data_IF_083129595683
#
_entry.id   IF_083129595683
#
_cell.length_a   1.000
_cell.length_b   1.000
_cell.length_c   1.000
_cell.angle_alpha   90.00
_cell.angle_beta   90.00
_cell.angle_gamma   90.00
#
_symmetry.space_group_name_H-M   'P 1'
#
loop_
_entity.id
_entity.type
_entity.pdbx_description
1 polymer ?
#
# COMPACT_ATOMS: atom_id res chain seq x y z
N UNK A 1 19.79 -50.99 -28.02
CA UNK A 1 20.42 -51.31 -26.96
C UNK A 1 20.65 -50.38 -25.36
N UNK A 2 19.93 -51.20 -24.51
CA UNK A 2 20.47 -50.93 -23.48
C UNK A 2 22.07 -51.02 -22.78
N UNK A 3 22.64 -50.54 -22.00
CA UNK A 3 23.63 -50.81 -21.18
C UNK A 3 23.52 -50.18 -19.71
N UNK A 4 23.65 -50.45 -19.01
CA UNK A 4 23.63 -50.38 -17.33
C UNK A 4 24.41 -49.42 -16.61
N UNK A 5 24.45 -48.82 -15.46
CA UNK A 5 24.78 -48.42 -14.56
C UNK A 5 26.09 -47.88 -14.51
N UNK A 6 26.30 -46.95 -12.89
CA UNK A 6 26.97 -47.17 -11.78
C UNK A 6 27.78 -46.18 -11.57
N UNK A 7 27.70 -45.50 -10.24
CA UNK A 7 28.00 -44.38 -9.44
C UNK A 7 28.94 -45.33 -8.56
N UNK A 8 29.91 -45.64 -7.69
CA UNK A 8 30.71 -44.09 -6.85
C UNK A 8 31.93 -43.64 -6.94
N UNK A 9 31.84 -42.69 -6.03
CA UNK A 9 32.96 -42.29 -4.93
C UNK A 9 34.22 -42.45 -5.50
N UNK A 10 35.20 -41.10 -5.07
CA UNK A 10 36.34 -41.05 -4.23
C UNK A 10 36.62 -39.31 -4.43
N UNK A 11 36.88 -38.99 -3.59
CA UNK A 11 37.66 -38.66 -1.79
C UNK A 11 38.84 -37.83 -2.74
N UNK A 12 39.13 -36.69 -2.67
CA UNK A 12 40.79 -36.54 -2.40
C UNK A 12 40.99 -34.95 -1.93
N UNK A 13 41.24 -34.77 -0.87
CA UNK A 13 42.59 -33.94 -0.29
C UNK A 13 41.85 -32.24 0.15
N UNK A 14 42.39 -32.12 1.17
CA UNK A 14 42.35 -31.07 2.17
C UNK A 14 43.55 -30.05 1.74
N UNK A 15 42.87 -28.90 1.80
CA UNK A 15 43.99 -27.51 1.69
C UNK A 15 43.36 -26.52 3.09
N UNK A 16 43.97 -26.00 3.77
CA UNK A 16 44.19 -25.34 4.86
C UNK A 16 44.50 -24.16 3.93
N UNK A 17 43.54 -22.84 4.01
CA UNK A 17 44.23 -21.66 3.57
C UNK A 17 44.42 -20.53 4.85
N UNK A 18 45.14 -21.02 5.29
CA UNK A 18 45.67 -19.89 5.96
C UNK A 18 45.59 -18.22 5.53
N UNK A 19 45.48 -17.46 5.58
CA UNK A 19 45.59 -16.14 5.52
C UNK A 19 46.35 -15.71 6.33
N UNK A 20 47.76 -14.94 6.40
CA UNK A 20 48.59 -14.10 7.67
C UNK A 20 47.57 -12.86 8.41
N UNK A 21 48.29 -12.98 9.67
CA UNK A 21 48.07 -11.72 10.30
C UNK A 21 48.65 -10.67 9.96
N UNK A 22 47.89 -9.63 9.63
CA UNK A 22 47.73 -8.16 9.45
C UNK A 22 46.73 -7.21 8.82
N UNK A 23 45.71 -7.13 9.82
CA UNK A 23 45.15 -5.94 9.99
C UNK A 23 44.25 -5.82 10.87
N UNK A 24 44.74 -5.46 12.08
CA UNK A 24 44.42 -4.72 13.68
C UNK A 24 43.24 -3.48 13.00
N UNK A 25 41.73 -3.42 12.81
CA UNK A 25 41.36 -2.01 13.07
C UNK A 25 39.86 -2.00 13.24
N UNK A 26 39.29 -2.18 14.31
CA UNK A 26 38.35 -1.50 14.59
C UNK A 26 37.18 -2.53 14.90
N UNK A 27 36.98 -3.22 16.21
CA UNK A 27 35.89 -3.77 16.68
C UNK A 27 34.70 -2.74 16.86
N UNK A 28 33.76 -2.76 15.73
CA UNK A 28 32.82 -2.19 15.80
C UNK A 28 31.19 -3.16 16.09
N UNK A 29 31.06 -2.72 16.95
CA UNK A 29 29.31 -3.48 17.57
C UNK A 29 28.91 -3.97 16.33
N UNK A 30 28.61 -5.51 16.01
CA UNK A 30 27.39 -5.80 15.21
C UNK A 30 25.87 -5.88 16.54
N UNK A 31 25.13 -4.67 16.39
CA UNK A 31 24.16 -4.50 17.19
C UNK A 31 23.36 -5.53 15.90
N UNK A 32 22.55 -7.06 17.25
CA UNK A 32 21.62 -7.06 16.08
C UNK A 32 20.89 -6.49 16.33
N UNK A 33 20.16 -5.36 15.59
CA UNK A 33 18.60 -5.42 14.86
C UNK A 33 18.01 -6.58 14.95
N UNK A 34 17.78 -7.72 15.55
CA UNK A 34 16.30 -8.33 15.25
C UNK A 34 15.34 -7.20 14.83
N UNK A 35 14.98 -6.90 13.71
CA UNK A 35 14.00 -6.10 12.84
C UNK A 35 12.83 -7.63 13.25
N UNK A 36 12.20 -7.19 14.33
CA UNK A 36 10.74 -7.78 14.27
C UNK A 36 9.50 -7.31 13.07
N UNK A 37 9.91 -8.48 11.95
CA UNK A 37 9.17 -8.22 10.64
C UNK A 37 8.12 -8.78 11.33
N UNK A 38 6.76 -8.05 11.76
CA UNK A 38 5.82 -9.06 12.15
C UNK A 38 4.61 -8.94 10.84
N UNK A 39 4.04 -10.02 10.10
CA UNK A 39 3.76 -10.21 9.37
C UNK A 39 2.02 -10.43 9.67
N UNK A 40 1.82 -9.52 9.74
CA UNK A 40 0.08 -9.09 10.24
C UNK A 40 -0.85 -7.87 10.48
N UNK A 41 0.05 -6.89 9.62
CA UNK A 41 -0.33 -4.98 9.02
C UNK A 41 -1.32 -5.36 8.65
N UNK A 42 -2.65 -5.60 8.68
CA UNK A 42 -3.68 -4.84 8.51
C UNK A 42 -4.03 -3.94 9.05
N UNK A 43 -2.07 -3.07 9.23
CA UNK A 43 -2.13 -1.67 9.37
C UNK A 43 -3.01 -1.13 8.74
N UNK A 44 -4.00 -0.25 9.64
CA UNK A 44 -5.15 0.88 8.93
C UNK A 44 -3.47 1.89 8.86
N UNK A 45 -3.67 2.35 7.69
CA UNK A 45 -2.59 3.31 7.27
C UNK A 45 -3.31 4.54 7.67
N UNK A 46 -2.77 4.74 8.91
CA UNK A 46 -2.83 6.74 9.31
C UNK A 46 -1.45 7.07 8.82
N UNK A 47 -2.12 8.33 7.22
CA UNK A 47 -0.75 8.96 7.15
C UNK A 47 -0.90 9.73 8.29
N UNK A 48 0.24 10.27 8.13
CA UNK A 48 0.62 11.74 9.19
C UNK A 48 -0.58 12.76 9.27
N UNK A 49 -0.89 13.10 8.54
CA UNK A 49 -2.51 14.13 8.32
C UNK A 49 -3.51 13.63 9.25
N UNK A 50 -3.24 12.65 9.47
CA UNK A 50 -4.70 12.11 10.53
C UNK A 50 -5.51 11.03 9.29
N UNK A 51 -5.45 10.38 8.39
CA UNK A 51 -6.27 10.31 7.26
C UNK A 51 -5.87 8.67 7.67
N UNK A 52 -7.40 8.15 7.79
CA UNK A 52 -7.15 6.59 7.54
C UNK A 52 -7.59 5.65 6.85
N UNK A 53 -6.79 5.05 5.98
CA UNK A 53 -7.41 3.54 5.51
C UNK A 53 -7.16 2.16 5.57
N UNK A 54 -8.26 1.48 5.68
CA UNK A 54 -8.68 0.62 5.66
C UNK A 54 -8.69 -0.46 4.35
N UNK A 55 -8.09 -1.77 4.29
CA UNK A 55 -8.73 -2.65 2.78
C UNK A 55 -8.17 -2.30 1.60
N UNK A 56 -7.18 -0.71 1.58
CA UNK A 56 -6.87 0.06 0.03
C UNK A 56 -5.38 0.42 0.69
N UNK A 57 -4.96 1.30 -0.59
CA UNK A 57 -3.60 2.25 -0.08
C UNK A 57 -3.72 2.99 -0.56
N UNK A 58 -3.52 4.29 0.03
CA UNK A 58 -3.79 5.71 -0.29
C UNK A 58 -2.43 6.21 -0.47
N UNK A 59 -2.32 7.00 -1.99
CA UNK A 59 -1.22 8.02 -2.58
C UNK A 59 -1.69 9.82 -2.08
N UNK A 60 -1.67 9.84 -0.86
CA UNK A 60 -1.56 11.40 -0.83
C UNK A 60 -0.55 12.69 -1.89
N UNK A 61 -1.38 13.41 -2.65
CA UNK A 61 -0.89 14.49 -3.74
C UNK A 61 -0.49 14.03 -4.92
N UNK A 62 -0.77 12.40 -4.93
CA UNK A 62 -1.00 12.10 -6.52
C UNK A 62 -1.94 11.75 -7.15
N UNK A 63 -1.57 11.94 -9.05
CA UNK A 63 -3.85 11.99 -9.40
C UNK A 63 -3.06 10.91 -10.94
N UNK A 64 -4.19 10.68 -10.72
CA UNK A 64 -3.66 9.49 -12.22
C UNK A 64 -4.00 10.51 -13.32
N UNK A 65 -3.47 9.86 -14.57
CA UNK A 65 -3.10 10.38 -15.86
C UNK A 65 -4.15 10.02 -17.05
N UNK A 66 -4.45 10.89 -17.74
CA UNK A 66 -5.61 10.82 -18.97
C UNK A 66 -5.78 9.55 -19.47
N UNK A 67 -4.73 8.75 -19.40
CA UNK A 67 -4.84 7.53 -20.42
C UNK A 67 -5.16 6.62 -19.44
N UNK A 68 -4.83 6.38 -17.88
CA UNK A 68 -5.17 5.65 -16.73
C UNK A 68 -6.69 5.91 -16.59
N UNK A 69 -7.37 7.15 -16.74
CA UNK A 69 -8.54 7.49 -16.27
C UNK A 69 -9.59 6.87 -17.65
N UNK A 70 -8.99 6.76 -18.19
CA UNK A 70 -9.74 6.15 -19.96
C UNK A 70 -10.32 4.87 -19.89
N UNK A 71 -8.69 4.37 -19.60
CA UNK A 71 -8.69 2.83 -19.80
C UNK A 71 -9.06 2.18 -18.41
N UNK A 72 -9.57 3.04 -17.76
CA UNK A 72 -10.11 2.53 -16.46
C UNK A 72 -12.15 2.57 -17.08
N UNK A 73 -12.62 3.84 -17.59
CA UNK A 73 -13.93 3.52 -18.08
C UNK A 73 -14.50 2.37 -18.53
N UNK A 74 -13.76 2.04 -19.61
CA UNK A 74 -14.02 0.76 -20.47
C UNK A 74 -13.44 -0.75 -19.41
N UNK A 75 -13.34 -0.45 -18.32
CA UNK A 75 -13.18 -1.60 -17.63
C UNK A 75 -14.61 -2.50 -17.27
N UNK A 76 -14.64 -3.53 -17.66
CA UNK A 76 -15.62 -4.58 -17.04
C UNK A 76 -15.55 -4.77 -15.91
N UNK A 77 -15.87 -4.76 -14.52
CA UNK A 77 -15.63 -5.38 -13.15
C UNK A 77 -16.18 -5.05 -12.61
N UNK A 78 -16.99 -5.95 -11.51
CA UNK A 78 -17.89 -5.64 -10.61
C UNK A 78 -17.46 -4.04 -9.53
N UNK A 79 -18.53 -3.95 -9.26
CA UNK A 79 -18.07 -2.97 -8.58
C UNK A 79 -17.57 -3.24 -6.53
N UNK A 80 -16.94 -2.48 -6.23
CA UNK A 80 -16.54 -2.96 -4.74
C UNK A 80 -17.38 -1.52 -3.69
N UNK A 81 -17.52 -1.76 -2.93
CA UNK A 81 -18.22 -1.04 -1.62
C UNK A 81 -17.37 -0.55 -0.80
N UNK A 82 -16.89 0.67 -1.16
CA UNK A 82 -15.92 1.58 -0.34
C UNK A 82 -16.87 2.52 0.93
N UNK A 83 -16.72 2.16 1.92
CA UNK A 83 -17.32 3.12 2.90
C UNK A 83 -16.13 4.50 3.40
N UNK A 84 -16.59 6.22 3.40
CA UNK A 84 -16.25 7.39 3.47
C UNK A 84 -16.50 7.65 5.27
N UNK A 85 -16.21 7.68 6.09
CA UNK A 85 -16.23 8.20 7.02
C UNK A 85 -15.39 9.40 7.75
N UNK A 86 -15.98 10.76 8.37
CA UNK A 86 -15.70 11.89 8.64
C UNK A 86 -15.08 11.69 10.13
N UNK A 87 -13.74 12.18 10.71
CA UNK A 87 -13.94 11.69 12.14
C UNK A 87 -14.28 12.80 13.34
N UNK A 88 -14.78 14.05 12.69
CA UNK A 88 -15.45 14.98 13.07
C UNK A 88 -16.78 15.13 12.74
N UNK A 89 -17.70 16.30 13.24
CA UNK A 89 -19.03 16.67 13.01
C UNK A 89 -18.97 17.75 11.44
N UNK A 90 -19.92 17.27 11.05
CA UNK A 90 -20.06 17.59 9.25
C UNK A 90 -20.47 17.08 8.26
N UNK A 91 -20.41 17.04 7.32
CA UNK A 91 -20.75 16.69 5.26
C UNK A 91 -19.30 16.99 4.36
N UNK A 92 -19.09 15.95 3.72
CA UNK A 92 -17.66 16.48 2.94
C UNK A 92 -18.36 16.07 1.70
N UNK A 93 -18.10 16.95 0.29
CA UNK A 93 -18.47 16.20 -0.73
C UNK A 93 -17.54 15.86 -1.35
N UNK A 94 -17.58 14.43 -2.13
CA UNK A 94 -17.08 13.30 -2.39
C UNK A 94 -16.84 13.71 -3.67
N UNK A 95 -15.35 13.90 -4.54
CA UNK A 95 -15.23 13.99 -5.99
C UNK A 95 -14.37 12.27 -5.96
N UNK A 96 -14.96 11.86 -7.40
CA UNK A 96 -14.05 10.55 -7.68
C UNK A 96 -13.62 10.83 -9.08
N UNK A 97 -12.44 10.35 -9.21
CA UNK A 97 -12.06 11.03 -11.03
C UNK A 97 -12.60 11.85 -11.49
N UNK A 98 -12.20 13.07 -10.47
CA UNK A 98 -13.09 14.22 -10.85
C UNK A 98 -14.65 14.17 -11.23
N UNK A 99 -15.42 13.10 -10.75
CA UNK A 99 -17.09 13.69 -10.84
C UNK A 99 -17.62 13.23 -9.36
N UNK A 100 -18.33 14.51 -9.00
CA UNK A 100 -18.99 14.29 -7.56
C UNK A 100 -20.05 13.27 -7.27
N UNK A 101 -19.50 12.39 -6.48
CA UNK A 101 -20.35 11.35 -6.34
C UNK A 101 -21.51 11.21 -5.44
N UNK A 102 -21.08 11.84 -4.20
CA UNK A 102 -21.56 11.69 -2.38
C UNK A 102 -21.20 12.66 -1.76
N UNK A 103 -22.15 12.70 -0.93
CA UNK A 103 -21.71 13.75 0.42
C UNK A 103 -21.63 12.70 1.46
N UNK A 104 -20.16 12.91 2.24
CA UNK A 104 -19.66 12.26 3.10
C UNK A 104 -20.33 12.35 4.59
N UNK A 105 -20.62 11.57 5.52
CA UNK A 105 -20.40 10.42 5.94
C UNK A 105 -21.03 9.38 4.74
N UNK A 106 -20.41 8.40 3.95
CA UNK A 106 -21.74 7.18 3.19
C UNK A 106 -20.98 6.15 3.71
N UNK A 107 -22.24 5.09 3.53
CA UNK A 107 -21.37 3.61 3.96
C UNK A 107 -20.58 2.69 3.28
N UNK A 108 -21.62 2.79 1.70
CA UNK A 108 -21.97 1.92 0.55
C UNK A 108 -21.59 3.06 -0.91
N UNK A 109 -20.30 3.11 -1.34
CA UNK A 109 -19.86 4.08 -2.60
C UNK A 109 -19.58 2.82 -3.65
N UNK A 110 -19.90 2.77 -4.61
CA UNK A 110 -20.10 1.67 -5.34
C UNK A 110 -18.79 2.03 -6.58
N UNK A 111 -17.69 1.48 -5.96
CA UNK A 111 -16.44 2.25 -6.72
C UNK A 111 -16.00 0.37 -7.90
N UNK A 112 -15.40 1.07 -8.83
CA UNK A 112 -14.58 -0.05 -9.56
C UNK A 112 -13.47 -0.75 -8.74
N UNK A 113 -13.09 -1.69 -9.11
CA UNK A 113 -11.64 -1.96 -8.58
C UNK A 113 -10.17 -1.27 -9.31
N UNK A 114 -9.17 -0.99 -8.86
CA UNK A 114 -8.04 0.18 -9.85
C UNK A 114 -8.09 1.00 -8.91
N UNK A 115 -7.05 2.13 -9.21
CA UNK A 115 -6.63 3.21 -8.75
C UNK A 115 -7.69 4.23 -9.34
N UNK A 116 -7.91 5.23 -8.41
CA UNK A 116 -8.86 6.41 -8.31
C UNK A 116 -8.77 7.40 -7.60
N UNK A 117 -8.55 8.47 -8.53
CA UNK A 117 -8.56 10.02 -7.88
C UNK A 117 -9.47 9.73 -6.81
N UNK A 118 -9.48 10.51 -5.77
CA UNK A 118 -10.02 10.88 -4.44
C UNK A 118 -10.05 12.19 -4.08
N UNK A 119 -11.55 13.08 -3.90
CA UNK A 119 -10.97 14.66 -3.20
C UNK A 119 -11.96 14.78 -2.70
N UNK A 120 -11.66 14.75 -1.37
CA UNK A 120 -12.81 15.19 -0.28
C UNK A 120 -12.81 16.25 -0.01
N UNK A 121 -13.89 17.51 0.17
CA UNK A 121 -14.53 18.29 -0.08
C UNK A 121 -14.86 18.64 1.24
N UNK A 122 -14.57 20.29 2.03
CA UNK A 122 -15.69 20.52 2.74
C UNK A 122 -15.62 22.23 2.22
N UNK A 123 -17.17 22.29 1.43
CA UNK A 123 -17.36 23.62 0.82
C UNK A 123 -15.76 23.71 -0.30
N UNK A 124 -15.59 25.25 -0.43
CA UNK A 124 -14.19 25.59 -1.01
C UNK A 124 -13.10 24.77 -0.07
N UNK A 125 -12.97 24.30 0.55
CA UNK A 125 -11.63 23.48 1.49
C UNK A 125 -11.43 22.39 0.68
N UNK A 126 -10.34 21.95 0.39
CA UNK A 126 -9.85 20.47 0.59
C UNK A 126 -9.44 19.54 1.44
N UNK A 127 -10.62 18.61 2.20
CA UNK A 127 -9.94 18.28 3.51
C UNK A 127 -8.67 16.66 3.45
N UNK A 128 -8.80 16.10 1.97
CA UNK A 128 -7.53 15.39 1.44
C UNK A 128 -8.31 14.67 0.16
N UNK A 129 -6.83 14.73 -0.63
CA UNK A 129 -6.34 14.76 -2.04
C UNK A 129 -5.81 13.89 -2.23
N UNK A 130 -6.16 12.34 -3.09
CA UNK A 130 -4.85 11.31 -2.90
C UNK A 130 -5.49 10.16 -4.56
N UNK A 131 -4.67 9.00 -4.44
CA UNK A 131 -4.71 8.25 -5.07
C UNK A 131 -5.25 6.90 -4.15
N UNK A 132 -6.17 7.02 -4.40
CA UNK A 132 -7.21 5.21 -3.52
C UNK A 132 -7.26 4.33 -4.59
N UNK A 133 -6.35 3.12 -4.19
CA UNK A 133 -6.62 2.17 -4.24
C UNK A 133 -7.09 0.89 -4.22
N UNK A 134 -8.03 0.98 -4.84
CA UNK A 134 -9.47 -0.19 -4.36
C UNK A 134 -8.86 -1.42 -4.92
N UNK A 135 -8.93 -2.58 -3.76
CA UNK A 135 -8.76 -3.76 -4.31
C UNK A 135 -10.08 -4.74 -5.18
N UNK A 136 -9.54 -6.09 -5.53
CA UNK A 136 -10.24 -6.49 -6.16
C UNK A 136 -11.40 -7.37 -5.43
N UNK A 137 -11.67 -7.07 -4.46
CA UNK A 137 -12.38 -8.37 -3.35
C UNK A 137 -12.27 -6.90 -2.04
N UNK A 138 -12.98 -7.66 -1.04
CA UNK A 138 -13.21 -6.33 -0.05
C UNK A 138 -13.66 -5.40 0.07
N UNK A 139 -13.46 -4.75 1.62
CA UNK A 139 -14.24 -3.30 1.75
C UNK A 139 -13.30 -2.23 2.02
N UNK A 140 -13.04 -1.19 1.35
CA UNK A 140 -12.23 -0.51 1.72
C UNK A 140 -13.13 0.75 2.77
N UNK A 141 -12.64 0.98 3.85
CA UNK A 141 -13.12 1.79 4.67
C UNK A 141 -11.56 3.35 4.49
N UNK A 142 -12.47 4.69 4.58
CA UNK A 142 -11.33 6.19 4.02
C UNK A 142 -12.10 6.82 5.29
N UNK A 143 -11.56 6.75 6.65
CA UNK A 143 -11.42 7.92 7.72
C UNK A 143 -11.20 8.89 7.25
N UNK A 144 -11.49 10.18 6.94
CA UNK A 144 -11.31 11.78 6.90
C UNK A 144 -10.90 12.75 7.97
N UNK A 145 -10.00 13.12 8.48
CA UNK A 145 -10.03 14.19 9.59
C UNK A 145 -10.68 15.32 9.20
N UNK A 146 -11.78 16.23 9.62
CA UNK A 146 -12.15 17.16 9.55
C UNK A 146 -11.59 18.29 10.00
N UNK A 147 -10.97 18.25 10.91
CA UNK A 147 -10.20 19.13 11.86
C UNK A 147 -8.10 19.43 10.78
N UNK A 148 -7.86 20.58 11.02
CA UNK A 148 -6.41 20.35 10.03
C UNK A 148 -5.36 19.91 10.93
N UNK A 149 -4.31 19.16 9.93
CA UNK A 149 -3.32 19.10 10.54
C UNK A 149 -2.73 20.55 11.12
N UNK A 150 -2.51 20.92 12.25
CA UNK A 150 -1.79 21.72 13.08
C UNK A 150 -0.48 21.77 13.49
#
# INVERSE_FOLDING_TARGET
MRVDTATPASLSLLSPFSPPLAWACAAALFVALLSASSPAEAAEVCDLDGLCVDGGEWRSGEQLDDKQRSRKRNRKRKDVSVSLSLSGEGRASVFVDGVWIALAPVDALALKPGKHDVEVRDGERVLARGVLTVPRRGEVRVTVPTAPPT
#
